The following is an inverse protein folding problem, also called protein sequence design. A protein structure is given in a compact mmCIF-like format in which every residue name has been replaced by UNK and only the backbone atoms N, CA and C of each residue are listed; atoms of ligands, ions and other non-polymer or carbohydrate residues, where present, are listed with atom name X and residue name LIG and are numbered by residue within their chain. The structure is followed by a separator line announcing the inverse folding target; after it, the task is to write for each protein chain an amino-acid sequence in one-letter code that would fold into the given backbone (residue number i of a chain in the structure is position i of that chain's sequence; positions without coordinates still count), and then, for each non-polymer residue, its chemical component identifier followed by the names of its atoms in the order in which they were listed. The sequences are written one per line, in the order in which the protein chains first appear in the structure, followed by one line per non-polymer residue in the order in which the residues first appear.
data_IF_910085955755
#
_entry.id   IF_910085955755
#
_cell.length_a   1.000
_cell.length_b   1.000
_cell.length_c   1.000
_cell.angle_alpha   90.00
_cell.angle_beta   90.00
_cell.angle_gamma   90.00
#
_symmetry.space_group_name_H-M   'P 1'
#
loop_
_entity.id
_entity.type
_entity.pdbx_description
1 polymer ?
#
# COMPACT_ATOMS: atom_id res chain seq x y z
N UNK A 1 -6.59 24.44 30.90
CA UNK A 1 -5.34 23.27 29.99
C UNK A 1 -5.83 22.18 29.32
N UNK A 2 -6.44 21.67 28.30
CA UNK A 2 -6.90 20.38 27.99
C UNK A 2 -5.34 19.79 27.67
N UNK A 3 -5.52 18.70 27.87
CA UNK A 3 -4.14 17.44 27.56
C UNK A 3 -4.79 16.76 26.67
N UNK A 4 -4.27 17.07 25.10
CA UNK A 4 -4.63 16.56 24.21
C UNK A 4 -3.92 15.05 24.06
N UNK A 5 -4.83 14.04 24.83
CA UNK A 5 -4.28 12.65 24.50
C UNK A 5 -4.15 12.33 22.95
N UNK A 6 -3.14 12.44 22.68
CA UNK A 6 -2.73 11.90 21.23
C UNK A 6 -2.64 10.14 21.09
N UNK A 7 -3.48 9.65 20.66
CA UNK A 7 -3.40 8.28 20.44
C UNK A 7 -2.57 7.96 19.60
N UNK A 8 -1.22 7.46 19.54
CA UNK A 8 -0.37 6.87 18.74
C UNK A 8 -0.46 5.33 18.99
N UNK A 9 -0.46 4.83 18.14
CA UNK A 9 -0.08 3.15 17.77
C UNK A 9 1.26 2.78 17.08
N UNK A 10 2.30 2.36 17.92
CA UNK A 10 3.52 2.01 17.31
C UNK A 10 3.05 0.63 16.43
N UNK A 11 3.23 0.47 15.15
CA UNK A 11 3.45 -0.77 14.93
C UNK A 11 4.90 -1.03 14.27
N UNK A 12 5.47 -2.26 14.30
CA UNK A 12 6.75 -2.56 13.51
C UNK A 12 6.31 -3.25 12.29
N UNK A 13 6.89 -3.35 11.50
CA UNK A 13 7.09 -3.97 9.64
C UNK A 13 7.94 -4.57 9.65
N UNK A 14 8.23 -5.78 9.07
CA UNK A 14 9.70 -6.16 8.52
C UNK A 14 9.83 -6.02 7.46
N UNK A 15 10.30 -5.30 6.37
CA UNK A 15 10.63 -5.15 5.05
C UNK A 15 10.91 -6.81 4.41
N UNK A 16 10.12 -7.55 3.34
CA UNK A 16 10.55 -9.17 3.07
C UNK A 16 11.85 -8.89 2.19
N UNK A 17 12.49 -7.72 1.34
CA UNK A 17 13.12 -7.50 0.58
C UNK A 17 14.49 -7.20 1.18
N UNK A 18 14.92 -6.39 2.13
CA UNK A 18 15.83 -5.43 2.93
C UNK A 18 15.88 -6.86 3.81
N UNK A 19 15.19 -6.90 4.76
CA UNK A 19 14.89 -7.87 5.52
C UNK A 19 15.05 -7.02 7.48
N UNK A 20 15.44 -5.54 6.95
CA UNK A 20 15.04 -4.25 7.64
C UNK A 20 13.87 -4.28 8.79
N UNK A 21 13.93 -3.67 10.27
CA UNK A 21 12.77 -3.58 10.60
C UNK A 21 12.15 -2.36 10.84
N UNK A 22 11.27 -1.55 10.43
CA UNK A 22 11.08 -0.06 10.39
C UNK A 22 9.79 0.12 11.51
N UNK A 23 9.86 1.29 12.56
CA UNK A 23 8.91 1.04 13.54
C UNK A 23 7.73 2.65 13.00
N UNK A 24 6.37 2.37 12.34
CA UNK A 24 6.01 3.76 12.15
C UNK A 24 5.05 4.13 13.35
N UNK A 25 4.50 5.02 13.25
CA UNK A 25 3.39 5.80 14.16
C UNK A 25 2.34 6.22 13.16
N UNK A 26 1.31 5.03 13.63
CA UNK A 26 -0.26 5.55 13.10
C UNK A 26 -0.66 5.96 14.26
N UNK A 27 -1.55 7.86 13.60
CA UNK A 27 -2.78 8.18 13.82
C UNK A 27 -3.74 7.87 13.74
N UNK A 28 -4.93 7.68 14.76
CA UNK A 28 -6.45 7.47 14.47
C UNK A 28 -6.81 7.93 13.00
N UNK A 29 -6.20 9.21 12.78
CA UNK A 29 -6.74 10.38 11.79
C UNK A 29 -5.69 10.64 10.89
N UNK A 30 -4.67 9.46 10.46
CA UNK A 30 -3.88 9.66 9.27
C UNK A 30 -4.20 9.05 8.51
N UNK A 31 -5.49 8.44 8.33
CA UNK A 31 -6.22 7.36 7.19
C UNK A 31 -6.81 8.44 6.75
N UNK A 32 -5.77 9.05 5.80
CA UNK A 32 -6.52 9.99 4.49
C UNK A 32 -7.12 9.49 3.94
N UNK A 33 -8.28 10.06 4.17
CA UNK A 33 -9.92 9.05 2.97
C UNK A 33 -10.58 10.27 2.37
N UNK A 34 -9.62 10.92 1.38
CA UNK A 34 -10.58 11.36 0.04
C UNK A 34 -11.28 10.82 -0.43
N UNK A 35 -12.39 10.84 -0.70
CA UNK A 35 -12.81 9.56 -2.34
C UNK A 35 -12.15 9.33 -3.08
N UNK A 36 -11.41 10.41 -3.69
CA UNK A 36 -10.81 10.30 -4.57
C UNK A 36 -9.76 9.29 -4.52
N UNK A 37 -9.27 8.59 -3.32
CA UNK A 37 -7.98 8.00 -2.78
C UNK A 37 -8.77 7.01 -2.99
N UNK A 38 -9.85 6.63 -2.26
CA UNK A 38 -10.56 5.53 -2.28
C UNK A 38 -11.10 5.17 -3.75
N UNK A 39 -11.74 6.07 -4.87
CA UNK A 39 -12.04 5.59 -5.59
C UNK A 39 -10.34 5.28 -6.38
N UNK A 40 -8.96 5.38 -6.46
CA UNK A 40 -8.38 5.44 -6.87
C UNK A 40 -8.01 4.04 -6.53
N UNK A 41 -7.90 3.56 -5.21
CA UNK A 41 -7.62 2.25 -4.35
C UNK A 41 -8.66 1.23 -4.81
N UNK A 42 -9.76 1.35 -5.08
CA UNK A 42 -10.91 0.42 -5.94
C UNK A 42 -10.67 -0.23 -7.38
N UNK A 43 -9.88 1.44 -8.16
CA UNK A 43 -9.72 0.96 -9.43
C UNK A 43 -8.27 0.08 -9.25
N UNK A 44 -7.48 0.63 -8.93
CA UNK A 44 -6.14 -0.19 -8.63
C UNK A 44 -6.84 -1.98 -8.20
N UNK A 45 -7.43 -2.49 -6.77
CA UNK A 45 -7.68 -3.48 -7.10
C UNK A 45 -8.39 -4.47 -7.90
N UNK A 46 -9.68 -3.62 -8.28
CA UNK A 46 -10.14 -4.29 -9.66
C UNK A 46 -9.07 -4.72 -10.74
N UNK A 47 -8.08 -3.66 -11.10
CA UNK A 47 -7.22 -4.28 -12.29
C UNK A 47 -6.25 -5.24 -11.70
N UNK A 48 -5.78 -5.20 -10.30
CA UNK A 48 -4.87 -6.23 -9.98
C UNK A 48 -6.02 -7.95 -9.63
N UNK A 49 -7.17 -7.70 -9.65
CA UNK A 49 -8.14 -9.06 -9.19
C UNK A 49 -8.04 -10.02 -10.27
N UNK A 50 -7.67 -11.12 -9.88
CA UNK A 50 -7.92 -12.24 -10.46
C UNK A 50 -6.29 -12.53 -11.12
N UNK A 51 -5.13 -11.66 -11.03
CA UNK A 51 -3.97 -11.96 -11.45
C UNK A 51 -2.98 -12.79 -10.99
N UNK A 52 -2.43 -14.17 -11.49
CA UNK A 52 -1.78 -14.64 -10.88
C UNK A 52 -0.15 -14.79 -11.02
N UNK A 53 0.83 -14.19 -10.07
CA UNK A 53 2.59 -14.17 -10.33
C UNK A 53 2.91 -15.76 -9.90
N UNK A 54 3.31 -16.20 -10.96
CA UNK A 54 3.83 -17.58 -10.76
C UNK A 54 5.04 -17.76 -11.39
N UNK A 55 5.42 -17.07 -11.46
CA UNK A 55 7.40 -17.05 -12.59
C UNK A 55 8.40 -17.50 -11.70
N UNK A 56 9.09 -18.66 -12.11
CA UNK A 56 9.99 -18.88 -11.15
C UNK A 56 10.56 -19.04 -9.60
N UNK A 57 10.48 -17.61 -9.88
CA UNK A 57 11.29 -17.05 -8.27
C UNK A 57 10.79 -16.20 -7.52
N UNK A 58 10.83 -16.50 -6.15
CA UNK A 58 10.13 -15.37 -5.61
C UNK A 58 10.14 -13.56 -5.76
N UNK A 59 11.74 -13.80 -6.37
CA UNK A 59 12.42 -12.28 -6.55
C UNK A 59 11.50 -11.82 -7.91
N UNK A 60 11.46 -12.93 -8.97
CA UNK A 60 11.12 -12.66 -10.27
C UNK A 60 8.90 -12.44 -9.96
N UNK A 61 8.60 -13.29 -9.32
CA UNK A 61 7.16 -12.62 -8.67
C UNK A 61 6.90 -11.79 -8.03
N UNK A 62 7.88 -11.09 -7.15
CA UNK A 62 8.16 -9.74 -6.79
C UNK A 62 7.86 -8.78 -7.49
N UNK A 63 9.17 -8.88 -8.90
CA UNK A 63 9.35 -7.81 -9.68
C UNK A 63 7.85 -7.48 -10.70
N UNK A 64 7.37 -8.62 -10.94
CA UNK A 64 6.35 -8.91 -11.91
C UNK A 64 5.03 -8.07 -11.13
N UNK A 65 5.04 -8.52 -9.62
CA UNK A 65 3.96 -7.58 -8.94
C UNK A 65 4.35 -6.29 -8.70
N UNK A 66 4.99 -5.78 -8.66
CA UNK A 66 5.19 -4.44 -8.88
C UNK A 66 4.93 -3.64 -10.09
N UNK A 67 5.79 -4.54 -10.85
CA UNK A 67 5.27 -3.89 -12.62
C UNK A 67 3.95 -3.79 -13.01
N UNK A 68 3.07 -4.78 -12.24
CA UNK A 68 2.10 -4.52 -12.71
C UNK A 68 1.06 -4.13 -12.07
N UNK A 69 1.89 -3.67 -10.21
CA UNK A 69 0.69 -2.68 -10.07
C UNK A 69 1.24 -1.19 -10.52
N UNK A 70 2.27 -0.76 -10.59
CA UNK A 70 2.52 0.71 -11.09
C UNK A 70 2.41 0.32 -12.63
N UNK A 71 1.67 -0.46 -13.28
CA UNK A 71 0.98 -0.12 -14.45
C UNK A 71 -0.40 0.14 -14.61
N UNK A 72 -0.90 -0.48 -12.75
CA UNK A 72 -2.85 -0.08 -12.92
C UNK A 72 -2.52 0.57 -11.84
N UNK A 73 -1.45 1.32 -11.05
CA UNK A 73 -1.68 2.72 -10.18
C UNK A 73 -1.59 4.05 -11.77
N UNK A 74 -1.06 3.48 -12.66
CA UNK A 74 -0.63 4.57 -13.53
C UNK A 74 -1.87 5.07 -14.31
N UNK A 75 -2.51 3.79 -14.55
CA UNK A 75 -3.77 3.82 -15.37
C UNK A 75 -4.96 4.58 -14.66
N UNK A 76 -4.91 3.94 -13.70
CA UNK A 76 -5.91 4.59 -12.76
C UNK A 76 -6.10 6.20 -11.94
N UNK A 77 -4.72 6.78 -11.84
CA UNK A 77 -4.18 7.87 -11.62
C UNK A 77 -4.27 8.78 -12.83
N UNK A 78 -4.34 8.67 -14.03
CA UNK A 78 -4.74 9.47 -15.40
C UNK A 78 -6.04 9.28 -15.69
N UNK A 79 -6.92 8.33 -14.62
CA UNK A 79 -8.46 8.71 -14.94
C UNK A 79 -9.43 9.37 -13.66
N UNK A 80 -8.87 10.06 -12.86
CA UNK A 80 -9.06 10.65 -11.80
C UNK A 80 -8.44 12.17 -11.39
#
# INVERSE_FOLDING_TARGET
MARIELQFTPYSRRDPVTGERYTYIRKAHSIQTSKRLKEFQRCVADAMRGKTFRAGSAKENAKAVREAFASAAKSCGARI
#
